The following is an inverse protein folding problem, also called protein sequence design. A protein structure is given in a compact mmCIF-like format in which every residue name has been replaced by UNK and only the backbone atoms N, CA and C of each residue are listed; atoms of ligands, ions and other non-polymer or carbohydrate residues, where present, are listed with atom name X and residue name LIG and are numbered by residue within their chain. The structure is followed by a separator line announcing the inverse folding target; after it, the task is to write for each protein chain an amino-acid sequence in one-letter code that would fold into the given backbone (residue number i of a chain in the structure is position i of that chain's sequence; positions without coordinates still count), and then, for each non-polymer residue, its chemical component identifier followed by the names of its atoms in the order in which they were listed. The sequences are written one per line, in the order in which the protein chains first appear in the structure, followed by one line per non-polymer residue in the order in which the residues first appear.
data_IF_127675454503
#
_entry.id   IF_127675454503
#
_cell.length_a   1.000
_cell.length_b   1.000
_cell.length_c   1.000
_cell.angle_alpha   90.00
_cell.angle_beta   90.00
_cell.angle_gamma   90.00
#
_symmetry.space_group_name_H-M   'P 1'
#
loop_
_entity.id
_entity.type
_entity.pdbx_description
1 polymer ?
#
# COMPACT_ATOMS: atom_id res chain seq x y z
N UNK A 1 -55.95 25.01 8.63
CA UNK A 1 -54.64 25.48 8.22
C UNK A 1 -53.22 24.68 8.81
N UNK A 2 -52.96 23.48 8.46
CA UNK A 2 -52.41 22.58 8.92
C UNK A 2 -50.74 23.27 8.39
N UNK A 3 -49.48 23.02 9.40
CA UNK A 3 -48.28 23.67 9.05
C UNK A 3 -48.02 22.24 8.92
N UNK A 4 -47.38 21.59 8.10
CA UNK A 4 -46.39 21.31 7.90
C UNK A 4 -44.91 21.00 8.10
N UNK A 5 -44.48 20.45 8.98
CA UNK A 5 -43.11 20.16 9.70
C UNK A 5 -42.02 19.59 8.90
N UNK A 6 -41.06 20.70 8.61
CA UNK A 6 -39.60 20.11 7.54
C UNK A 6 -39.17 19.27 8.56
N UNK A 7 -39.19 17.90 7.96
CA UNK A 7 -37.95 16.88 8.61
C UNK A 7 -36.95 17.34 7.89
N UNK A 8 -36.29 17.71 9.07
CA UNK A 8 -34.58 17.41 9.04
C UNK A 8 -33.62 16.59 9.08
N UNK A 9 -33.00 17.08 7.88
CA UNK A 9 -32.46 15.28 7.61
C UNK A 9 -31.14 15.13 8.52
N UNK A 10 -31.47 13.81 8.90
CA UNK A 10 -30.67 13.50 9.71
C UNK A 10 -29.23 13.25 9.03
N UNK A 11 -28.03 13.78 9.48
CA UNK A 11 -26.58 13.71 9.19
C UNK A 11 -26.47 12.26 8.85
N UNK A 12 -26.15 11.82 8.05
CA UNK A 12 -25.97 10.04 8.15
C UNK A 12 -24.10 10.15 7.81
N UNK A 13 -23.95 10.55 9.05
CA UNK A 13 -21.92 10.53 9.42
C UNK A 13 -21.43 9.35 8.74
N UNK A 14 -20.98 8.92 7.65
CA UNK A 14 -20.30 7.98 7.06
C UNK A 14 -19.30 8.51 8.34
N UNK A 15 -18.94 7.02 9.35
CA UNK A 15 -18.06 7.17 10.08
C UNK A 15 -17.25 6.00 8.99
N UNK A 16 -16.26 6.66 8.74
CA UNK A 16 -15.01 6.12 7.98
C UNK A 16 -14.27 5.10 8.65
N UNK A 17 -14.54 3.44 8.58
CA UNK A 17 -13.41 3.34 9.64
C UNK A 17 -12.07 3.29 9.78
N UNK A 18 -12.24 3.96 11.19
CA UNK A 18 -10.69 4.58 11.80
C UNK A 18 -9.48 2.94 11.56
N UNK A 19 -8.97 3.03 10.70
CA UNK A 19 -7.79 1.61 10.54
C UNK A 19 -6.82 1.88 11.84
N UNK A 20 -6.87 1.16 13.12
CA UNK A 20 -6.23 1.34 14.01
C UNK A 20 -5.03 0.08 13.14
N UNK A 21 -4.12 0.81 13.56
CA UNK A 21 -2.64 0.60 13.27
C UNK A 21 -1.77 -0.31 14.33
N UNK A 22 -1.60 -1.95 13.75
CA UNK A 22 -1.10 -2.91 15.21
C UNK A 22 0.02 -1.88 15.71
N UNK A 23 -0.15 -2.47 17.38
CA UNK A 23 1.18 -2.18 18.18
C UNK A 23 1.95 -2.59 17.67
N UNK A 24 2.42 -3.35 17.43
CA UNK A 24 3.63 -4.80 17.35
C UNK A 24 3.98 -4.71 15.86
N UNK A 25 3.82 -4.25 14.87
CA UNK A 25 3.78 -4.67 13.53
C UNK A 25 5.59 -5.04 13.59
N UNK A 26 5.61 -6.13 13.05
CA UNK A 26 6.97 -6.65 12.48
C UNK A 26 6.81 -6.96 10.97
N UNK A 27 6.06 -7.51 10.42
CA UNK A 27 6.24 -7.71 9.05
C UNK A 27 5.19 -6.78 8.05
N UNK A 28 5.91 -6.07 7.08
CA UNK A 28 5.27 -5.20 6.22
C UNK A 28 4.81 -5.94 4.71
N UNK A 29 4.42 -5.85 4.19
CA UNK A 29 3.92 -6.33 2.66
C UNK A 29 3.27 -4.97 2.34
N UNK A 30 4.29 -4.88 1.15
CA UNK A 30 3.97 -3.58 0.06
C UNK A 30 3.93 -3.70 -0.94
N UNK A 31 2.84 -3.39 -1.75
CA UNK A 31 1.84 -3.38 -3.06
C UNK A 31 1.71 -2.57 -3.81
N UNK A 32 2.29 -2.26 -5.17
CA UNK A 32 1.62 -1.60 -6.03
C UNK A 32 0.64 -2.11 -6.50
N UNK A 33 -0.36 -2.35 -6.99
CA UNK A 33 -1.43 -3.16 -7.64
C UNK A 33 -1.70 -2.79 -9.25
N UNK A 34 -1.35 -3.90 -9.88
CA UNK A 34 -1.66 -3.37 -11.50
C UNK A 34 -2.12 -4.68 -11.63
N UNK A 35 -2.84 -4.44 -13.14
CA UNK A 35 -3.37 -5.66 -13.54
C UNK A 35 -2.36 -6.55 -14.85
N UNK A 36 -1.48 -6.69 -14.72
CA UNK A 36 -0.04 -7.21 -15.79
C UNK A 36 0.87 -7.05 -14.76
N UNK A 37 1.17 -6.57 -13.76
CA UNK A 37 2.68 -6.66 -13.09
C UNK A 37 2.56 -5.84 -11.79
N UNK A 38 2.06 -6.55 -10.80
CA UNK A 38 1.59 -5.94 -9.69
C UNK A 38 3.37 -5.88 -8.67
N UNK A 39 3.98 -4.83 -8.19
CA UNK A 39 5.15 -4.74 -7.24
C UNK A 39 4.86 -5.32 -6.46
N UNK A 40 6.11 -5.87 -5.63
CA UNK A 40 5.98 -6.31 -3.82
C UNK A 40 7.04 -6.13 -3.64
N UNK A 41 6.68 -5.68 -2.67
CA UNK A 41 8.09 -5.89 -1.09
C UNK A 41 7.45 -6.42 -0.06
N UNK A 42 8.79 -7.01 0.75
CA UNK A 42 8.09 -7.53 1.91
C UNK A 42 9.50 -7.40 2.70
N UNK A 43 9.09 -6.75 4.18
CA UNK A 43 10.16 -6.29 4.89
C UNK A 43 9.70 -6.87 6.39
N UNK A 44 10.76 -7.31 6.84
CA UNK A 44 10.89 -7.72 8.48
C UNK A 44 11.86 -7.03 9.13
N UNK A 45 11.13 -6.11 10.21
CA UNK A 45 11.44 -5.20 11.15
C UNK A 45 12.40 -5.66 11.85
N UNK A 46 11.89 -6.69 12.42
CA UNK A 46 12.97 -7.71 13.20
C UNK A 46 15.04 -7.73 12.94
N UNK A 47 14.95 -8.47 11.95
CA UNK A 47 16.02 -9.17 10.60
C UNK A 47 16.64 -8.45 9.52
N UNK A 48 15.60 -7.00 9.37
CA UNK A 48 15.88 -6.15 8.27
C UNK A 48 16.08 -7.04 7.07
N UNK A 49 15.19 -8.51 7.07
CA UNK A 49 14.97 -8.81 5.56
C UNK A 49 14.46 -8.26 4.56
N UNK A 50 14.78 -8.23 3.55
CA UNK A 50 13.93 -7.67 2.50
C UNK A 50 13.73 -8.75 1.18
N UNK A 51 11.98 -8.71 0.48
CA UNK A 51 12.46 -9.51 -0.73
C UNK A 51 11.54 -8.65 -1.19
N UNK A 52 11.80 -8.66 -2.70
CA UNK A 52 10.77 -7.42 -3.60
C UNK A 52 10.90 -8.24 -4.71
N UNK A 53 9.55 -8.08 -5.67
CA UNK A 53 9.04 -8.86 -6.95
C UNK A 53 8.54 -8.24 -7.63
N UNK A 54 8.24 -8.54 -8.95
CA UNK A 54 6.55 -8.69 -9.32
C UNK A 54 5.83 -9.72 -9.66
N UNK A 55 4.52 -9.75 -9.56
CA UNK A 55 3.17 -10.83 -9.61
C UNK A 55 3.12 -10.42 -11.38
N UNK A 56 3.56 -11.48 -12.22
CA UNK A 56 2.92 -10.90 -13.20
C UNK A 56 1.33 -11.97 -13.65
N UNK A 57 0.82 -11.52 -14.52
CA UNK A 57 -0.42 -12.10 -14.23
C UNK A 57 -0.34 -13.40 -15.89
N UNK A 58 0.88 -13.91 -16.19
CA UNK A 58 1.12 -14.69 -17.57
C UNK A 58 -0.28 -14.54 -18.46
N UNK A 59 -0.42 -13.56 -18.66
CA UNK A 59 -1.59 -13.21 -19.90
C UNK A 59 -2.96 -13.67 -19.95
N UNK A 60 -3.32 -13.46 -18.32
CA UNK A 60 -4.54 -13.99 -17.91
C UNK A 60 -5.36 -13.04 -17.61
N UNK A 61 -6.85 -13.36 -18.03
CA UNK A 61 -7.54 -12.07 -18.34
C UNK A 61 -9.30 -12.43 -17.65
N UNK A 62 -9.55 -11.13 -17.01
CA UNK A 62 -10.93 -11.85 -16.31
C UNK A 62 -10.79 -11.61 -15.16
N UNK A 63 -11.79 -12.35 -14.30
CA UNK A 63 -11.82 -13.40 -12.83
C UNK A 63 -10.16 -14.25 -12.75
N UNK A 64 -9.76 -14.47 -13.86
CA UNK A 64 -8.84 -15.59 -13.85
C UNK A 64 -7.51 -14.81 -13.34
N UNK A 65 -7.16 -13.68 -13.86
CA UNK A 65 -6.16 -12.52 -13.57
C UNK A 65 -6.21 -12.05 -12.02
N UNK A 66 -7.31 -12.08 -11.74
CA UNK A 66 -7.82 -11.45 -10.39
C UNK A 66 -6.95 -12.44 -9.31
N UNK A 67 -7.97 -13.79 -9.66
CA UNK A 67 -7.57 -14.79 -8.86
C UNK A 67 -5.72 -15.83 -8.70
N UNK A 68 -5.60 -15.50 -9.81
CA UNK A 68 -4.11 -15.53 -10.12
C UNK A 68 -3.08 -14.70 -9.12
N UNK A 69 -3.57 -13.20 -8.79
CA UNK A 69 -2.93 -11.82 -8.38
C UNK A 69 -3.08 -12.48 -6.75
N UNK A 70 -4.14 -12.48 -6.48
CA UNK A 70 -4.88 -12.64 -5.02
C UNK A 70 -4.04 -14.08 -4.25
N UNK A 71 -3.87 -15.44 -5.26
CA UNK A 71 -3.37 -16.10 -5.11
C UNK A 71 -1.82 -15.49 -4.53
N UNK A 72 -1.28 -15.30 -5.29
CA UNK A 72 0.21 -15.16 -5.23
C UNK A 72 0.46 -14.24 -3.94
N UNK A 73 -0.65 -12.93 -3.94
CA UNK A 73 -0.56 -11.91 -2.06
C UNK A 73 -0.75 -13.18 -1.43
N UNK A 74 -1.61 -13.87 -1.76
CA UNK A 74 -1.59 -14.70 -0.66
C UNK A 74 -0.33 -15.64 -0.21
N UNK A 75 0.02 -16.07 -0.74
CA UNK A 75 1.50 -17.18 -1.07
C UNK A 75 2.33 -15.80 -0.56
N UNK A 76 2.43 -14.92 -0.60
CA UNK A 76 3.41 -14.13 0.07
C UNK A 76 3.45 -13.39 1.38
N UNK A 77 2.02 -13.46 1.91
CA UNK A 77 1.28 -13.70 3.34
C UNK A 77 1.72 -14.76 3.88
N UNK A 78 1.94 -15.93 3.29
CA UNK A 78 1.59 -17.16 4.05
C UNK A 78 3.35 -18.20 4.53
N UNK A 79 4.00 -16.89 3.80
CA UNK A 79 5.72 -17.80 3.88
C UNK A 79 6.58 -16.22 4.33
N UNK A 80 7.19 -16.48 5.26
CA UNK A 80 7.99 -15.50 5.79
C UNK A 80 9.48 -15.82 5.21
N UNK A 81 10.33 -14.52 4.63
CA UNK A 81 10.70 -14.41 3.45
C UNK A 81 12.34 -15.14 4.17
N UNK A 82 12.96 -15.07 5.29
CA UNK A 82 13.96 -15.67 6.37
C UNK A 82 14.11 -17.03 6.67
N UNK A 83 12.70 -17.29 7.20
CA UNK A 83 12.41 -18.50 8.15
C UNK A 83 11.81 -19.80 7.73
N UNK A 84 11.00 -19.65 6.45
CA UNK A 84 10.13 -20.62 5.99
C UNK A 84 8.69 -20.71 7.07
N UNK A 85 8.83 -20.20 7.70
CA UNK A 85 7.62 -20.11 9.03
C UNK A 85 6.75 -18.98 8.93
N UNK A 86 5.30 -19.42 8.92
CA UNK A 86 4.09 -18.69 8.52
C UNK A 86 4.41 -17.22 9.60
N UNK A 87 3.92 -16.19 8.50
CA UNK A 87 4.01 -15.01 8.57
C UNK A 87 2.88 -14.94 9.61
N UNK A 88 2.81 -14.16 11.09
CA UNK A 88 2.24 -13.89 12.17
C UNK A 88 1.04 -12.75 11.60
N UNK A 89 0.28 -13.39 11.27
CA UNK A 89 -0.89 -12.21 11.06
C UNK A 89 -1.30 -11.12 12.22
N UNK A 90 -0.93 -11.47 13.72
CA UNK A 90 -1.19 -10.19 14.22
C UNK A 90 -0.16 -9.20 14.57
N UNK A 91 0.81 -9.58 13.80
CA UNK A 91 2.41 -8.54 13.52
C UNK A 91 2.41 -7.98 11.82
N UNK A 92 1.53 -8.21 11.59
CA UNK A 92 1.47 -7.66 9.96
C UNK A 92 0.42 -6.64 9.30
N UNK A 93 1.43 -5.38 8.48
CA UNK A 93 0.39 -4.53 8.00
C UNK A 93 0.90 -4.74 6.63
N UNK A 94 0.16 -4.55 6.00
CA UNK A 94 -0.43 -4.68 4.61
C UNK A 94 -0.13 -2.72 3.66
N UNK A 95 0.83 -2.72 2.89
CA UNK A 95 0.48 -1.15 2.58
C UNK A 95 0.16 -1.33 0.87
N UNK A 96 -0.86 -1.14 0.48
CA UNK A 96 -1.00 -0.95 -0.96
C UNK A 96 -0.98 0.78 -1.46
N UNK A 97 -0.58 0.53 -2.39
CA UNK A 97 -0.45 2.20 -3.08
C UNK A 97 -2.43 2.19 -3.77
N UNK A 98 -2.57 3.45 -2.82
CA UNK A 98 -4.34 3.89 -3.97
C UNK A 98 -4.16 3.68 -5.27
N UNK A 99 -5.41 3.45 -6.17
CA UNK A 99 -5.24 3.78 -7.66
C UNK A 99 -5.98 5.32 -7.90
N UNK A 100 -5.29 5.90 -8.64
CA UNK A 100 -5.53 7.55 -8.94
C UNK A 100 -6.71 6.97 -10.30
N UNK A 101 -7.88 8.21 -10.01
CA UNK A 101 -9.13 7.90 -11.26
C UNK A 101 -8.95 8.00 -12.87
N UNK A 102 -7.80 8.92 -12.97
CA UNK A 102 -6.94 9.57 -13.78
C UNK A 102 -7.13 8.53 -15.04
N UNK A 103 -7.31 7.08 -15.13
CA UNK A 103 -7.22 6.50 -16.65
C UNK A 103 -8.52 5.55 -16.65
N UNK A 104 -9.72 6.60 -17.28
CA UNK A 104 -10.94 6.31 -17.16
C UNK A 104 -11.19 5.01 -18.39
N UNK A 105 -10.39 4.62 -18.89
CA UNK A 105 -10.45 2.95 -19.91
C UNK A 105 -9.92 1.83 -19.08
N UNK A 106 -9.09 2.09 -17.77
CA UNK A 106 -9.11 0.65 -17.41
C UNK A 106 -9.34 0.47 -15.65
N UNK A 107 -9.98 2.12 -15.10
CA UNK A 107 -10.30 2.70 -13.54
C UNK A 107 -11.33 1.28 -12.94
N UNK A 108 -12.25 0.51 -13.81
CA UNK A 108 -13.11 -0.27 -13.04
C UNK A 108 -12.23 -1.34 -12.63
N UNK A 109 -11.58 -2.04 -13.91
CA UNK A 109 -10.64 -3.65 -13.97
C UNK A 109 -9.86 -2.78 -12.31
N UNK A 110 -8.96 -2.18 -12.33
CA UNK A 110 -7.96 -1.54 -11.40
C UNK A 110 -8.44 -1.39 -10.20
N UNK A 111 -10.21 -0.96 -10.16
CA UNK A 111 -11.06 -0.74 -8.88
C UNK A 111 -11.46 -2.20 -8.21
N UNK A 112 -11.87 -3.76 -9.49
CA UNK A 112 -12.33 -4.76 -8.89
C UNK A 112 -10.90 -5.83 -8.15
N UNK A 113 -9.88 -5.21 -8.80
CA UNK A 113 -8.61 -6.24 -8.45
C UNK A 113 -8.32 -5.43 -6.78
N UNK A 114 -8.39 -4.00 -6.68
CA UNK A 114 -8.12 -3.57 -5.46
C UNK A 114 -9.31 -4.01 -4.51
N UNK A 115 -10.36 -4.27 -4.65
CA UNK A 115 -11.63 -4.70 -4.22
C UNK A 115 -11.41 -6.20 -3.55
N UNK A 116 -11.19 -7.13 -4.43
CA UNK A 116 -10.49 -7.96 -4.38
C UNK A 116 -9.23 -8.37 -3.60
N UNK A 117 -8.43 -7.78 -3.42
CA UNK A 117 -7.50 -8.28 -2.91
C UNK A 117 -7.99 -7.54 -1.17
N UNK A 118 -8.15 -6.54 -1.16
CA UNK A 118 -8.90 -5.53 0.08
C UNK A 118 -9.82 -6.70 0.75
N UNK A 119 -10.68 -7.06 -0.06
CA UNK A 119 -11.59 -8.04 0.62
C UNK A 119 -10.90 -9.95 0.98
N UNK A 120 -10.03 -9.72 0.63
CA UNK A 120 -9.14 -11.14 1.45
C UNK A 120 -8.72 -10.76 2.38
N UNK A 121 -7.41 -9.74 2.36
CA UNK A 121 -7.19 -9.33 3.89
C UNK A 121 -8.40 -9.27 4.31
N UNK A 122 -9.18 -8.40 4.51
CA UNK A 122 -10.22 -8.15 5.53
C UNK A 122 -10.80 -9.56 6.12
N UNK A 123 -10.90 -10.33 4.87
CA UNK A 123 -11.64 -11.70 5.41
C UNK A 123 -10.24 -12.46 6.16
N UNK A 124 -9.09 -12.31 6.19
CA UNK A 124 -8.18 -12.80 7.13
C UNK A 124 -7.88 -12.18 8.32
N UNK A 125 -8.35 -10.89 8.42
CA UNK A 125 -8.32 -9.81 9.67
C UNK A 125 -7.21 -8.97 9.75
N UNK A 126 -6.21 -9.11 8.56
CA UNK A 126 -5.20 -8.18 8.19
C UNK A 126 -5.65 -6.56 8.02
N UNK A 127 -4.89 -5.97 8.76
CA UNK A 127 -5.27 -4.88 8.34
C UNK A 127 -4.00 -3.91 7.68
N UNK A 128 -4.83 -2.88 6.85
CA UNK A 128 -4.34 -2.52 5.63
C UNK A 128 -4.28 -0.83 5.18
N UNK A 129 -3.19 -0.39 4.98
CA UNK A 129 -3.44 1.38 4.60
C UNK A 129 -3.37 1.46 3.19
N UNK A 130 -4.22 2.00 2.69
CA UNK A 130 -3.69 3.14 1.25
C UNK A 130 -3.07 4.18 1.60
N UNK A 131 -2.12 4.21 0.52
CA UNK A 131 -0.89 5.19 0.05
C UNK A 131 -1.08 6.07 -1.00
N UNK A 132 -1.46 7.31 -1.42
CA UNK A 132 -1.65 7.84 -2.71
C UNK A 132 -0.25 7.60 -3.20
N UNK A 133 -0.36 7.95 -4.52
CA UNK A 133 0.96 7.53 -5.34
C UNK A 133 2.15 8.71 -5.65
N UNK A 134 0.87 10.04 -5.21
CA UNK A 134 1.68 11.51 -5.08
C UNK A 134 2.36 11.63 -3.74
N UNK A 135 1.92 10.61 -2.94
CA UNK A 135 2.47 10.78 -1.48
C UNK A 135 3.81 9.73 -1.13
N UNK A 136 3.75 8.83 -2.22
CA UNK A 136 4.57 7.80 -2.69
C UNK A 136 5.83 8.21 -3.43
N UNK A 137 5.49 8.94 -4.15
CA UNK A 137 6.43 9.58 -5.30
C UNK A 137 6.98 10.67 -4.52
N UNK A 138 6.55 11.42 -3.78
CA UNK A 138 6.81 12.66 -2.96
C UNK A 138 7.85 12.42 -1.78
N UNK A 139 7.27 10.70 -1.09
CA UNK A 139 8.25 10.47 -0.21
C UNK A 139 9.98 9.78 -0.13
N UNK A 140 9.54 9.43 -1.83
CA UNK A 140 10.93 9.15 -2.54
C UNK A 140 12.25 9.92 -2.58
N UNK A 141 11.34 11.32 -3.41
CA UNK A 141 12.23 12.11 -4.88
C UNK A 141 11.66 13.82 -4.09
N UNK A 142 10.84 13.78 -3.28
CA UNK A 142 10.46 14.88 -2.59
C UNK A 142 9.70 15.57 -3.42
N UNK A 143 9.31 15.52 -4.57
CA UNK A 143 8.14 15.86 -5.83
C UNK A 143 6.74 14.21 -5.89
N UNK A 144 6.09 15.27 -5.91
CA UNK A 144 4.87 14.38 -5.66
C UNK A 144 4.15 14.07 -7.50
N UNK A 145 5.19 14.53 -8.57
CA UNK A 145 4.52 14.03 -9.69
C UNK A 145 5.86 13.80 -10.38
N UNK A 146 6.85 13.42 -10.03
CA UNK A 146 8.27 12.41 -10.45
C UNK A 146 7.82 11.83 -11.49
N UNK A 147 9.31 11.64 -12.11
CA UNK A 147 8.93 10.95 -13.41
C UNK A 147 9.77 10.15 -12.97
N UNK A 148 9.84 7.98 -13.72
CA UNK A 148 10.07 7.50 -13.38
C UNK A 148 11.53 7.14 -13.29
N UNK A 149 12.36 7.88 -13.80
CA UNK A 149 13.53 7.75 -14.05
C UNK A 149 14.56 8.60 -12.58
N UNK A 150 13.77 9.64 -12.64
CA UNK A 150 13.95 9.69 -11.18
C UNK A 150 13.42 9.64 -9.66
N UNK A 151 12.82 8.72 -9.81
CA UNK A 151 12.30 7.75 -8.37
C UNK A 151 13.27 6.62 -8.66
N UNK A 152 13.29 5.80 -9.18
CA UNK A 152 14.59 4.80 -9.40
C UNK A 152 16.20 5.38 -9.24
N UNK A 153 16.06 6.63 -9.25
CA UNK A 153 17.38 7.22 -9.41
C UNK A 153 17.71 7.94 -7.56
N UNK A 154 16.61 8.66 -7.48
CA UNK A 154 16.39 9.00 -5.95
C UNK A 154 16.90 7.77 -5.09
N UNK A 155 15.35 6.23 -5.28
CA UNK A 155 15.59 5.32 -4.68
C UNK A 155 16.99 4.58 -4.20
N UNK A 156 17.82 4.60 -5.50
CA UNK A 156 19.02 4.10 -5.39
C UNK A 156 19.87 5.24 -4.52
N UNK A 157 20.04 6.31 -4.70
CA UNK A 157 20.79 7.26 -3.62
C UNK A 157 20.42 7.09 -2.17
N UNK A 158 19.06 7.29 -1.85
CA UNK A 158 19.00 7.62 -0.82
C UNK A 158 18.28 5.87 0.26
N UNK A 159 17.87 5.40 -0.19
CA UNK A 159 17.25 4.30 0.08
C UNK A 159 18.66 2.97 -0.22
N UNK A 160 18.93 2.86 -1.11
CA UNK A 160 20.24 2.15 -1.15
C UNK A 160 19.98 0.70 -2.33
N UNK A 161 18.83 1.02 -2.65
CA UNK A 161 17.73 0.33 -3.41
C UNK A 161 18.30 0.43 -5.04
N UNK A 162 19.01 -0.61 -5.19
CA UNK A 162 19.44 -0.81 -7.04
C UNK A 162 18.64 -1.49 -7.48
N UNK A 163 17.41 -1.33 -8.50
CA UNK A 163 16.55 -1.54 -9.51
C UNK A 163 16.02 -0.80 -10.40
N UNK A 164 15.54 -1.71 -11.36
CA UNK A 164 15.26 -1.35 -12.66
C UNK A 164 13.61 -1.62 -13.44
N UNK A 165 13.12 -1.80 -12.70
CA UNK A 165 11.48 -2.25 -12.42
C UNK A 165 10.80 -0.91 -11.69
N UNK A 166 9.44 0.02 -12.36
CA UNK A 166 9.10 0.91 -11.44
C UNK A 166 7.90 0.31 -10.89
N UNK A 167 7.36 -1.12 -10.78
CA UNK A 167 6.16 -1.42 -9.82
C UNK A 167 7.18 -2.00 -8.72
N UNK A 168 8.75 -2.60 -8.69
CA UNK A 168 8.98 -2.76 -7.91
C UNK A 168 9.69 -1.43 -7.36
N UNK A 169 10.19 -0.68 -7.34
CA UNK A 169 10.62 0.68 -6.84
C UNK A 169 9.28 1.50 -6.42
N UNK A 170 7.85 1.68 -6.80
CA UNK A 170 6.91 1.84 -6.47
C UNK A 170 6.36 1.03 -4.73
N UNK A 171 6.67 -0.03 -5.01
CA UNK A 171 6.72 -0.96 -3.45
C UNK A 171 7.47 -0.79 -2.88
N UNK A 172 9.14 -0.86 -2.67
CA UNK A 172 9.82 -0.47 -1.60
C UNK A 172 9.69 1.13 -1.28
N UNK A 173 9.47 1.85 -2.05
CA UNK A 173 8.79 3.05 -1.76
C UNK A 173 7.46 3.19 -0.23
N UNK A 174 6.43 2.31 -0.83
CA UNK A 174 5.62 2.10 0.25
C UNK A 174 6.12 1.41 1.42
N UNK A 175 7.01 0.36 1.00
CA UNK A 175 7.98 -0.39 2.30
C UNK A 175 7.67 1.11 3.31
N UNK A 176 9.18 1.42 2.55
CA UNK A 176 10.08 2.55 3.11
C UNK A 176 9.06 3.62 4.00
N UNK A 177 8.13 4.11 3.55
CA UNK A 177 7.07 5.00 4.13
C UNK A 177 6.33 4.60 5.09
N UNK A 178 6.17 3.32 4.90
CA UNK A 178 5.15 2.38 6.07
C UNK A 178 6.24 3.05 7.54
N UNK A 179 7.50 2.06 7.06
CA UNK A 179 8.31 1.91 8.58
C UNK A 179 8.98 3.32 8.84
N UNK A 180 8.83 4.53 8.39
CA UNK A 180 8.49 5.28 8.93
C UNK A 180 7.52 6.33 9.51
N UNK A 181 5.85 5.53 8.92
CA UNK A 181 4.92 5.57 9.86
C UNK A 181 4.64 5.17 11.31
N UNK A 182 5.68 4.15 10.98
CA UNK A 182 5.26 3.23 12.04
C UNK A 182 6.89 3.50 13.26
N UNK A 183 7.29 4.80 12.90
CA UNK A 183 8.71 5.06 13.79
C UNK A 183 9.58 4.16 13.54
N UNK A 184 9.62 3.18 12.62
CA UNK A 184 11.04 2.28 12.39
C UNK A 184 11.71 2.67 11.56
N UNK A 185 11.98 4.13 10.98
CA UNK A 185 12.38 4.42 10.54
C UNK A 185 14.02 4.86 10.98
N UNK A 186 15.57 4.84 10.03
CA UNK A 186 16.39 4.94 11.47
C UNK A 186 16.96 6.23 10.90
N UNK A 187 16.81 6.86 9.69
CA UNK A 187 17.26 7.61 9.46
C UNK A 187 16.41 9.26 9.80
N UNK A 188 17.29 10.43 10.19
CA UNK A 188 16.59 11.38 10.34
C UNK A 188 15.59 11.71 8.80
N UNK A 189 14.10 12.23 9.61
CA UNK A 189 13.53 12.55 8.25
C UNK A 189 13.75 14.69 8.03
N UNK A 190 13.94 14.72 6.68
CA UNK A 190 13.88 15.31 5.88
C UNK A 190 12.32 16.08 6.05
N UNK A 191 12.42 17.73 5.81
CA UNK A 191 11.21 18.28 5.82
C UNK A 191 9.99 17.89 5.41
N UNK A 192 10.37 17.37 3.96
CA UNK A 192 8.95 16.98 2.77
C UNK A 192 8.79 15.41 3.37
N UNK A 193 9.62 15.10 3.90
CA UNK A 193 9.40 13.35 4.41
C UNK A 193 8.39 13.16 5.76
N UNK A 194 8.45 14.56 6.68
CA UNK A 194 7.86 14.94 7.55
C UNK A 194 6.40 15.44 7.56
N UNK A 195 6.40 15.97 6.30
CA UNK A 195 5.24 16.28 5.87
C UNK A 195 4.38 15.27 5.03
N UNK A 196 4.76 14.59 4.52
CA UNK A 196 4.12 13.14 3.76
C UNK A 196 3.51 11.96 5.07
N UNK A 197 4.74 11.70 6.05
CA UNK A 197 4.29 10.85 7.81
C UNK A 197 3.23 11.77 7.82
N UNK A 198 3.30 12.84 8.40
CA UNK A 198 1.72 13.75 8.55
C UNK A 198 0.36 13.26 8.40
N UNK A 199 0.68 13.59 6.78
CA UNK A 199 -0.68 13.73 5.99
C UNK A 199 -1.20 11.51 6.11
N UNK A 200 0.14 10.87 5.54
CA UNK A 200 -0.70 9.37 5.73
C UNK A 200 -1.07 9.21 7.51
N UNK A 201 -1.12 9.54 8.92
CA UNK A 201 -1.18 9.64 9.60
C UNK A 201 -2.39 10.45 10.07
N UNK A 202 -2.69 11.66 9.51
CA UNK A 202 -4.06 12.43 9.76
C UNK A 202 -5.01 11.19 8.88
N UNK A 203 -4.65 10.85 7.97
CA UNK A 203 -5.69 10.23 6.67
C UNK A 203 -6.28 8.96 7.62
N UNK A 204 -5.30 7.87 7.93
CA UNK A 204 -5.53 7.02 8.89
C UNK A 204 -6.13 7.18 10.37
N UNK A 205 -6.47 8.22 11.03
CA UNK A 205 -7.06 8.41 12.41
C UNK A 205 -8.74 9.16 11.75
N UNK A 206 -9.03 9.40 10.48
CA UNK A 206 -10.29 9.73 10.50
C UNK A 206 -11.21 8.85 9.37
#
# INVERSE_FOLDING_TARGET
MSRVKKATKADNGKATPTIQLPIDVNFILALDLSLNATGYCRHRLDSGETDYGVIESNGKRGIERLDAIVGRVRGLLGEDPGAGKPVCKLSTLVVIENYAFAKANQAHQIGELHGVVRYELWKQGLPYLLIAPMQNKKWITGQGNSDKNLVLKELMKRYGFDVNDDNIADAIGLMTLTKAVLGKWEHPLVAFQKEVVSKVLEATAS
#
